data_IF_436229440001
#
_entry.id   IF_436229440001
#
_cell.length_a   1.000
_cell.length_b   1.000
_cell.length_c   1.000
_cell.angle_alpha   90.00
_cell.angle_beta   90.00
_cell.angle_gamma   90.00
#
_symmetry.space_group_name_H-M   'P 1'
#
loop_
_entity.id
_entity.type
_entity.pdbx_description
1 polymer ?
#
# COMPACT_ATOMS: atom_id res chain seq x y z
N UNK A 1 25.92 12.45 9.61
CA UNK A 1 25.48 11.92 8.48
C UNK A 1 25.80 12.64 7.04
N UNK A 2 26.38 12.18 6.24
CA UNK A 2 26.59 12.89 5.12
C UNK A 2 25.68 12.66 4.33
N UNK A 3 24.90 13.90 3.44
CA UNK A 3 23.79 13.54 2.69
C UNK A 3 25.03 13.03 1.37
N UNK A 4 24.76 11.33 1.16
CA UNK A 4 25.07 10.93 -0.34
C UNK A 4 23.96 11.25 -1.38
N UNK A 5 24.22 11.55 -2.42
CA UNK A 5 23.40 12.27 -3.78
C UNK A 5 22.80 10.67 -4.22
N UNK A 6 21.71 10.34 -4.72
CA UNK A 6 21.24 9.08 -5.31
C UNK A 6 22.08 9.17 -6.38
N UNK A 7 21.88 8.08 -7.05
CA UNK A 7 22.56 7.74 -8.42
C UNK A 7 21.36 8.42 -9.59
N UNK A 8 22.22 8.65 -10.76
CA UNK A 8 20.89 9.00 -11.46
C UNK A 8 19.91 7.87 -12.03
N UNK A 9 21.11 7.34 -12.40
CA UNK A 9 20.20 5.48 -12.55
C UNK A 9 18.91 4.87 -11.59
N UNK A 10 18.86 5.70 -10.46
CA UNK A 10 17.69 5.21 -9.52
C UNK A 10 16.79 5.36 -10.02
N UNK A 11 17.20 6.88 -9.98
CA UNK A 11 16.01 8.15 -10.72
C UNK A 11 15.18 7.65 -11.88
N UNK A 12 15.90 7.41 -12.88
CA UNK A 12 15.13 6.70 -14.37
C UNK A 12 14.69 5.24 -14.16
N UNK A 13 15.10 4.48 -13.50
CA UNK A 13 14.36 3.12 -13.54
C UNK A 13 13.19 3.52 -12.54
N UNK A 14 13.29 4.47 -11.30
CA UNK A 14 12.25 4.49 -10.84
C UNK A 14 11.20 4.94 -11.34
N UNK A 15 11.21 6.45 -12.24
CA UNK A 15 10.61 7.10 -13.17
C UNK A 15 9.84 6.48 -14.12
N UNK A 16 10.59 5.65 -14.52
CA UNK A 16 9.91 4.47 -16.09
C UNK A 16 9.19 3.54 -15.26
N UNK A 17 9.52 3.06 -14.13
CA UNK A 17 8.58 1.82 -13.32
C UNK A 17 7.24 2.90 -13.27
N UNK A 18 6.92 4.15 -12.65
CA UNK A 18 6.19 5.39 -11.86
C UNK A 18 4.97 5.32 -13.49
N UNK A 19 5.97 5.37 -14.50
CA UNK A 19 5.21 5.82 -15.75
C UNK A 19 4.50 4.91 -16.47
N UNK A 20 4.85 3.65 -16.26
CA UNK A 20 4.20 1.84 -16.71
C UNK A 20 3.23 1.99 -15.30
N UNK A 21 3.45 2.04 -14.34
CA UNK A 21 2.95 2.08 -12.98
C UNK A 21 1.37 2.51 -12.85
N UNK A 22 1.17 3.83 -13.00
CA UNK A 22 0.25 4.71 -12.90
C UNK A 22 -0.81 4.22 -13.75
N UNK A 23 -0.62 4.55 -15.34
CA UNK A 23 -1.70 4.25 -16.33
C UNK A 23 -2.47 2.40 -16.19
N UNK A 24 -1.03 1.81 -16.23
CA UNK A 24 -1.49 0.42 -15.65
C UNK A 24 -2.55 0.26 -14.67
N UNK A 25 -2.28 0.70 -13.50
CA UNK A 25 -3.03 0.79 -12.36
C UNK A 25 -4.33 1.39 -12.30
N UNK A 26 -4.53 2.68 -13.33
CA UNK A 26 -5.52 3.73 -13.34
C UNK A 26 -6.31 2.55 -14.11
N UNK A 27 -5.82 1.98 -15.02
CA UNK A 27 -6.99 1.40 -16.42
C UNK A 27 -7.45 -0.03 -15.87
N UNK A 28 -6.85 -0.83 -14.65
CA UNK A 28 -6.57 -2.30 -14.16
C UNK A 28 -7.90 -1.97 -13.63
N UNK A 29 -7.43 -1.30 -12.13
CA UNK A 29 -8.38 -0.87 -10.69
C UNK A 29 -8.82 0.30 -10.91
N UNK A 30 -8.88 1.23 -11.16
CA UNK A 30 -9.28 2.79 -11.59
C UNK A 30 -8.74 3.83 -10.08
N UNK A 31 -8.73 4.95 -10.45
CA UNK A 31 -8.00 5.90 -9.81
C UNK A 31 -7.90 5.97 -8.20
N UNK A 32 -8.93 5.28 -7.65
CA UNK A 32 -9.22 5.26 -6.48
C UNK A 32 -8.05 3.84 -5.30
N UNK A 33 -7.61 3.38 -6.12
CA UNK A 33 -7.04 1.79 -5.90
C UNK A 33 -5.38 3.08 -5.14
N UNK A 34 -5.15 4.02 -5.81
CA UNK A 34 -3.65 5.05 -5.34
C UNK A 34 -4.05 5.26 -3.52
N UNK A 35 -5.26 5.08 -3.37
CA UNK A 35 -5.42 5.39 -1.81
C UNK A 35 -5.24 4.51 -0.98
N UNK A 36 -4.37 2.92 -1.52
CA UNK A 36 -3.54 2.17 -0.61
C UNK A 36 -2.75 2.88 -0.03
N UNK A 37 -2.06 2.55 1.37
CA UNK A 37 -1.26 3.23 2.06
C UNK A 37 -0.09 2.47 1.21
N UNK A 38 0.35 1.18 0.48
CA UNK A 38 1.82 1.10 -0.29
C UNK A 38 1.71 1.82 -1.45
N UNK A 39 0.39 1.98 -2.28
CA UNK A 39 0.96 2.63 -3.06
C UNK A 39 1.32 4.49 -3.10
N UNK A 40 0.66 5.06 -2.10
CA UNK A 40 0.86 5.96 -1.31
C UNK A 40 2.61 6.27 -0.89
N UNK A 41 2.93 5.51 -0.33
CA UNK A 41 4.74 4.90 0.23
C UNK A 41 5.30 4.47 -0.83
N UNK A 42 4.98 4.29 -1.87
CA UNK A 42 5.62 4.22 -3.68
C UNK A 42 5.50 5.34 -3.91
N UNK A 43 4.71 6.35 -3.88
CA UNK A 43 4.64 7.88 -4.66
C UNK A 43 5.55 8.43 -3.39
N UNK A 44 5.29 8.28 -2.19
CA UNK A 44 6.37 8.96 -1.01
C UNK A 44 7.79 8.86 -1.55
N UNK A 45 8.27 7.23 -1.49
CA UNK A 45 9.88 6.96 -2.40
C UNK A 45 9.95 7.44 -3.26
N UNK A 46 9.02 7.05 -4.19
CA UNK A 46 9.33 8.19 -5.71
C UNK A 46 9.92 9.53 -5.27
N UNK A 47 8.77 10.27 -5.15
CA UNK A 47 9.31 11.53 -5.04
C UNK A 47 10.82 12.16 -3.64
N UNK A 48 11.10 11.07 -2.82
CA UNK A 48 12.36 10.64 -1.91
C UNK A 48 13.13 10.55 -2.87
N UNK A 49 13.48 9.62 -3.68
CA UNK A 49 14.61 9.73 -4.50
C UNK A 49 14.74 10.86 -5.46
N UNK A 50 13.59 11.40 -6.50
CA UNK A 50 13.86 12.24 -7.35
C UNK A 50 14.33 13.51 -6.31
N UNK A 51 13.85 14.08 -5.20
CA UNK A 51 13.76 15.29 -4.66
C UNK A 51 15.60 15.14 -3.75
N UNK A 52 15.89 14.06 -4.20
CA UNK A 52 17.07 13.35 -2.20
C UNK A 52 16.11 14.14 -1.51
N UNK A 53 14.91 14.01 -0.80
CA UNK A 53 14.34 14.57 0.14
C UNK A 53 14.09 13.31 1.22
N UNK A 54 15.05 13.98 2.53
CA UNK A 54 15.49 13.28 3.33
C UNK A 54 13.74 12.99 4.48
N UNK A 55 13.31 14.50 4.47
CA UNK A 55 11.76 14.19 5.10
C UNK A 55 11.12 12.96 3.99
N UNK A 56 11.05 13.06 2.86
CA UNK A 56 9.75 12.30 2.48
C UNK A 56 10.27 10.76 2.26
N UNK A 57 11.05 10.21 1.92
CA UNK A 57 11.99 9.08 2.63
C UNK A 57 11.81 8.75 4.03
N UNK A 58 11.86 9.56 4.54
CA UNK A 58 11.24 9.05 6.44
C UNK A 58 10.10 8.64 7.01
N UNK A 59 9.26 9.78 6.02
CA UNK A 59 7.87 9.51 5.87
C UNK A 59 7.18 8.15 4.96
N UNK A 60 7.85 7.77 4.40
CA UNK A 60 7.71 6.96 3.62
C UNK A 60 8.14 5.23 4.50
N UNK A 61 9.47 5.46 4.74
CA UNK A 61 9.87 4.18 5.70
C UNK A 61 8.66 4.14 7.58
N UNK A 62 8.76 5.56 7.77
CA UNK A 62 7.71 4.99 8.99
C UNK A 62 6.21 4.94 8.56
N UNK A 63 6.22 5.33 7.70
CA UNK A 63 4.76 4.66 7.65
C UNK A 63 4.45 3.21 7.00
N UNK A 64 5.07 3.15 6.03
CA UNK A 64 5.18 1.55 5.25
C UNK A 64 6.12 0.68 5.28
N UNK A 65 7.67 0.61 6.19
CA UNK A 65 8.10 -0.68 6.38
C UNK A 65 7.93 -1.75 7.08
N UNK A 66 7.05 -1.53 8.30
CA UNK A 66 6.51 -2.53 8.70
C UNK A 66 5.19 -3.54 8.01
N UNK A 67 4.26 -2.44 7.24
CA UNK A 67 3.59 -3.51 6.29
C UNK A 67 3.76 -3.74 5.34
N UNK A 68 4.98 -3.11 4.44
CA UNK A 68 5.28 -3.78 3.69
C UNK A 68 6.76 -4.97 3.67
N UNK A 69 6.69 -4.67 5.12
CA UNK A 69 7.66 -6.04 5.30
C UNK A 69 6.81 -7.64 5.81
N UNK A 70 5.84 -7.08 6.26
CA UNK A 70 4.24 -8.10 7.26
C UNK A 70 3.75 -8.97 5.51
N UNK A 71 3.76 -7.90 4.57
CA UNK A 71 3.68 -8.67 3.47
C UNK A 71 4.41 -9.12 2.75
N UNK A 72 5.72 -9.27 2.44
CA UNK A 72 6.80 -9.84 2.12
C UNK A 72 6.67 -11.46 3.12
N UNK A 73 6.42 -11.22 4.26
CA UNK A 73 6.25 -12.49 5.06
C UNK A 73 4.81 -13.35 4.45
N UNK A 74 4.01 -12.71 4.23
CA UNK A 74 2.58 -13.36 3.94
C UNK A 74 2.86 -13.54 2.20
N UNK A 75 3.41 -13.27 1.69
CA UNK A 75 4.10 -13.59 0.37
C UNK A 75 4.78 -14.83 0.00
N UNK A 76 5.66 -15.06 1.14
CA UNK A 76 6.39 -15.87 1.02
C UNK A 76 5.63 -16.85 1.42
N UNK A 77 5.07 -17.21 2.00
CA UNK A 77 3.87 -18.03 2.91
C UNK A 77 3.03 -18.39 2.02
N UNK A 78 2.35 -17.49 1.90
CA UNK A 78 1.69 -17.73 0.25
C UNK A 78 2.02 -18.30 -0.88
N UNK A 79 3.02 -17.93 -0.90
CA UNK A 79 3.63 -18.68 -2.27
C UNK A 79 4.58 -20.20 -2.12
N UNK A 80 4.95 -20.41 -0.82
CA UNK A 80 5.12 -22.04 -0.26
C UNK A 80 3.63 -22.33 -0.43
N UNK A 81 3.16 -22.38 0.23
CA UNK A 81 1.55 -23.20 0.54
C UNK A 81 0.83 -23.48 -1.27
N UNK A 82 0.68 -22.22 -1.74
CA UNK A 82 0.58 -22.11 -3.48
C UNK A 82 1.16 -23.80 -4.13
N UNK A 83 2.62 -23.41 -4.07
CA UNK A 83 3.08 -24.51 -4.65
C UNK A 83 3.07 -25.94 -4.16
N UNK A 84 2.25 -25.96 -2.96
CA UNK A 84 1.56 -27.06 -2.65
C UNK A 84 0.20 -27.27 -2.58
N UNK A 85 -0.47 -27.03 -3.44
CA UNK A 85 -1.86 -26.59 -3.78
C UNK A 85 -2.82 -26.25 -2.16
N UNK A 86 -2.25 -25.81 -1.71
CA UNK A 86 -3.15 -25.42 -0.47
C UNK A 86 -3.68 -23.67 -0.15
N UNK A 87 -4.33 -23.29 -0.86
CA UNK A 87 -5.11 -22.32 -0.81
C UNK A 87 -5.40 -21.54 0.77
N UNK A 88 -4.47 -20.32 0.96
CA UNK A 88 -4.50 -19.61 2.08
C UNK A 88 -5.07 -18.49 1.63
N UNK A 89 -5.97 -17.85 3.16
CA UNK A 89 -6.63 -16.74 2.51
C UNK A 89 -5.12 -15.51 3.30
N UNK A 90 -4.98 -14.71 2.44
CA UNK A 90 -3.65 -13.67 3.22
C UNK A 90 -4.01 -12.26 2.42
N UNK A 91 -2.91 -11.64 2.51
CA UNK A 91 -3.05 -10.36 2.27
C UNK A 91 -2.32 -10.51 0.54
N UNK A 92 -1.87 -11.34 0.37
CA UNK A 92 -0.92 -11.71 -0.63
C UNK A 92 -1.57 -12.64 -1.84
N UNK A 93 -2.43 -13.36 -1.14
CA UNK A 93 -3.54 -14.10 -2.19
C UNK A 93 -4.40 -13.24 -3.41
N UNK A 94 -4.55 -12.55 -3.82
CA UNK A 94 -4.50 -11.69 -4.85
C UNK A 94 -3.47 -11.85 -5.82
N UNK A 95 -2.38 -11.92 -5.50
CA UNK A 95 -1.37 -12.03 -6.48
C UNK A 95 -1.42 -13.82 -7.21
N UNK A 96 -2.09 -14.67 -6.44
CA UNK A 96 -2.33 -15.85 -7.15
C UNK A 96 -3.92 -16.31 -7.95
N UNK A 97 -4.72 -14.88 -7.48
CA UNK A 97 -5.73 -15.33 -8.37
C UNK A 97 -5.44 -15.06 -9.96
N UNK A 98 -6.08 -16.22 -10.51
CA UNK A 98 -5.83 -15.78 -12.08
C UNK A 98 -7.42 -15.08 -12.80
N UNK A 99 -8.16 -14.64 -11.99
CA UNK A 99 -9.25 -13.70 -12.72
C UNK A 99 -8.30 -11.87 -12.80
N UNK A 100 -7.22 -11.54 -11.91
CA UNK A 100 -6.05 -10.70 -12.27
C UNK A 100 -5.78 -11.15 -13.23
N UNK A 101 -5.79 -10.01 -14.38
CA UNK A 101 -4.14 -9.81 -15.41
C UNK A 101 -2.90 -10.11 -14.44
N UNK A 102 -2.34 -11.25 -15.03
CA UNK A 102 -0.76 -11.25 -14.98
C UNK A 102 0.14 -10.04 -14.70
N UNK A 103 -0.06 -9.19 -15.82
CA UNK A 103 0.43 -7.48 -15.65
C UNK A 103 -0.19 -7.02 -14.35
N UNK A 104 -0.82 -6.99 -14.24
CA UNK A 104 -1.49 -6.23 -12.65
C UNK A 104 -0.55 -6.66 -11.43
N UNK A 105 -1.06 -7.97 -11.39
CA UNK A 105 0.14 -8.78 -10.38
C UNK A 105 1.44 -8.63 -10.28
N UNK A 106 2.04 -8.50 -11.90
CA UNK A 106 3.67 -8.33 -11.87
C UNK A 106 3.91 -6.84 -11.28
N UNK A 107 3.09 -5.60 -11.52
CA UNK A 107 3.08 -4.80 -10.83
C UNK A 107 3.31 -4.52 -9.83
N UNK A 108 2.30 -5.02 -8.80
CA UNK A 108 2.00 -5.08 -7.61
C UNK A 108 3.32 -5.98 -6.73
N UNK A 109 4.39 -6.95 -7.44
CA UNK A 109 5.70 -7.05 -6.81
C UNK A 109 6.51 -5.96 -6.38
N UNK A 110 5.87 -4.43 -6.68
CA UNK A 110 6.84 -3.40 -6.06
C UNK A 110 6.58 -3.54 -4.17
N UNK A 111 5.54 -4.09 -3.80
CA UNK A 111 6.05 -4.53 -2.00
C UNK A 111 7.03 -5.23 -2.10
N UNK A 112 7.94 -6.37 -2.50
CA UNK A 112 8.95 -6.98 -2.47
C UNK A 112 10.09 -6.19 -2.87
N UNK A 113 10.05 -5.26 -3.76
CA UNK A 113 11.36 -4.43 -3.29
C UNK A 113 11.45 -2.97 -2.76
N UNK A 114 10.38 -2.02 -2.26
CA UNK A 114 9.96 -1.28 -1.63
C UNK A 114 10.40 -1.44 0.11
N UNK A 115 10.33 -2.32 0.80
CA UNK A 115 10.55 -2.28 2.25
C UNK A 115 12.24 -2.04 2.25
N UNK A 116 13.20 -2.87 1.10
CA UNK A 116 14.85 -2.63 1.10
C UNK A 116 15.11 -1.28 0.76
N UNK A 117 14.55 -0.63 -0.76
CA UNK A 117 14.55 0.50 -1.60
C UNK A 117 14.30 1.66 0.17
N UNK A 118 13.62 1.27 0.78
CA UNK A 118 13.10 2.36 1.76
C UNK A 118 14.42 2.50 2.98
N UNK A 119 15.11 1.14 3.55
CA UNK A 119 15.77 1.37 4.27
C UNK A 119 17.22 1.57 3.19
N UNK A 120 17.41 1.56 2.26
CA UNK A 120 18.23 2.59 1.37
C UNK A 120 18.09 3.91 1.36
N UNK A 121 17.25 4.34 1.25
CA UNK A 121 16.78 5.69 1.14
C UNK A 121 17.23 6.49 2.67
N UNK A 122 16.64 5.49 3.79
CA UNK A 122 17.70 5.84 4.98
C UNK A 122 19.06 6.11 5.15
N UNK A 123 19.54 5.23 4.55
CA UNK A 123 21.22 4.66 4.85
C UNK A 123 21.80 6.03 3.59
N UNK A 124 21.10 6.33 2.84
CA UNK A 124 21.75 7.26 2.15
C UNK A 124 21.01 8.85 2.38
N UNK A 125 20.41 9.36 2.75
CA UNK A 125 19.75 10.45 3.43
C UNK A 125 19.33 10.87 4.34
N UNK A 126 19.38 9.66 5.12
CA UNK A 126 19.06 9.65 6.85
C UNK A 126 17.73 9.96 7.34
N UNK A 127 17.72 10.09 8.51
CA UNK A 127 16.33 9.86 9.33
C UNK A 127 15.89 10.91 9.42
N UNK A 128 14.59 11.80 9.40
CA UNK A 128 13.83 12.93 9.83
C UNK A 128 13.46 12.64 11.27
N UNK A 129 13.94 13.13 12.50
CA UNK A 129 12.92 12.44 13.89
C UNK A 129 11.86 12.84 13.58
N UNK A 130 11.41 13.77 12.80
CA UNK A 130 10.05 14.15 13.35
C UNK A 130 9.09 13.38 12.44
N UNK A 131 9.45 12.91 11.19
CA UNK A 131 8.97 12.38 9.78
C UNK A 131 7.42 11.61 10.39
N UNK A 132 7.51 10.57 11.44
CA UNK A 132 6.63 10.13 11.86
C UNK A 132 5.23 11.05 12.38
N UNK A 133 5.86 11.86 12.70
CA UNK A 133 4.42 12.97 13.15
C UNK A 133 3.45 12.92 11.99
N UNK A 134 4.12 13.96 11.14
CA UNK A 134 3.64 14.36 9.96
C UNK A 134 2.82 13.06 9.16
N UNK A 135 3.98 12.14 8.73
CA UNK A 135 3.21 11.03 8.73
C UNK A 135 2.20 10.19 8.90
N UNK A 136 1.77 10.09 10.22
CA UNK A 136 0.50 9.82 11.22
C UNK A 136 -0.76 10.70 10.71
N UNK A 137 -0.18 11.97 10.20
CA UNK A 137 -1.35 13.29 10.11
C UNK A 137 -1.93 13.07 8.72
N UNK A 138 -0.67 12.57 8.22
CA UNK A 138 -0.65 12.47 6.47
C UNK A 138 -1.60 11.36 6.36
N UNK A 139 -1.55 10.15 7.09
CA UNK A 139 -2.29 8.82 6.83
C UNK A 139 -3.89 8.75 7.35
N UNK A 140 -3.58 9.84 9.01
CA UNK A 140 -4.90 9.81 8.97
C UNK A 140 -6.07 10.97 8.50
N UNK A 141 -5.26 11.71 7.51
CA UNK A 141 -6.00 12.34 6.30
C UNK A 141 -6.61 11.05 5.29
N UNK A 142 -5.22 10.60 4.95
CA UNK A 142 -6.32 9.31 4.19
C UNK A 142 -7.21 8.61 4.31
N UNK A 143 -6.86 8.41 5.77
CA UNK A 143 -8.14 7.22 6.45
C UNK A 143 -9.52 7.93 6.08
N UNK A 144 -9.45 9.50 6.54
CA UNK A 144 -10.72 10.13 6.55
C UNK A 144 -11.05 10.53 4.75
N UNK A 145 -10.49 10.82 3.51
CA UNK A 145 -10.71 10.75 2.65
C UNK A 145 -10.89 9.46 2.02
N UNK A 146 -10.18 8.50 2.27
CA UNK A 146 -10.58 7.06 1.36
C UNK A 146 -12.21 6.98 1.96
N UNK A 147 -12.47 6.58 3.58
CA UNK A 147 -13.98 6.49 4.16
C UNK A 147 -15.01 7.38 3.40
N UNK A 148 -15.00 8.75 2.90
CA UNK A 148 -15.77 9.67 2.35
C UNK A 148 -15.75 9.50 0.72
N UNK A 149 -14.77 9.41 0.25
CA UNK A 149 -14.92 9.47 -1.34
C UNK A 149 -14.94 8.07 -2.46
N UNK A 150 -14.47 6.56 -1.38
CA UNK A 150 -14.32 5.27 -1.74
C UNK A 150 -16.13 4.25 -1.57
N UNK A 151 -15.95 3.66 -2.38
CA UNK A 151 -17.25 2.46 -2.44
C UNK A 151 -16.52 1.55 -1.42
N UNK A 152 -17.34 1.15 -0.54
CA UNK A 152 -17.21 0.34 0.69
C UNK A 152 -17.08 -1.23 0.42
N UNK A 153 -17.32 -1.38 -0.86
CA UNK A 153 -16.88 -3.25 -1.52
C UNK A 153 -15.94 -3.01 -1.37
N UNK A 154 -14.87 -2.08 -1.83
CA UNK A 154 -13.38 -1.77 -2.20
C UNK A 154 -12.65 -2.09 -0.89
N UNK A 155 -12.96 -1.42 0.03
CA UNK A 155 -12.70 -1.54 1.51
C UNK A 155 -11.16 -1.22 1.38
N UNK A 156 -10.90 -0.29 1.37
CA UNK A 156 -9.16 0.26 1.17
C UNK A 156 -8.96 0.65 2.16
N UNK A 157 -7.67 0.36 2.35
CA UNK A 157 -6.60 -0.22 4.06
C UNK A 157 -8.05 -0.22 4.95
N UNK A 158 -9.12 -0.78 4.87
CA UNK A 158 -9.90 -1.29 5.82
C UNK A 158 -11.05 -0.48 6.73
N UNK A 159 -10.97 0.69 5.85
CA UNK A 159 -11.71 1.34 6.35
C UNK A 159 -13.19 1.51 6.99
N UNK A 160 -13.71 0.84 6.28
CA UNK A 160 -14.70 0.29 6.07
C UNK A 160 -14.88 -1.36 7.37
N UNK A 161 -15.33 -0.88 8.30
CA UNK A 161 -16.01 -2.59 9.04
C UNK A 161 -17.09 -2.96 8.13
N UNK A 162 -16.94 -4.26 7.62
CA UNK A 162 -18.20 -4.90 6.95
C UNK A 162 -19.31 -5.03 8.39
N UNK A 163 -19.16 -5.18 9.00
CA UNK A 163 -20.05 -5.15 10.44
C UNK A 163 -20.65 -4.03 10.53
N UNK A 164 -20.14 -2.96 10.69
CA UNK A 164 -20.59 -1.43 10.76
C UNK A 164 -21.25 -1.00 9.73
N UNK A 165 -20.60 -1.33 8.25
CA UNK A 165 -21.50 -0.58 7.28
C UNK A 165 -22.70 -1.50 7.58
N UNK A 166 -23.01 -2.84 7.02
CA UNK A 166 -24.30 -3.47 7.16
C UNK A 166 -24.75 -2.84 8.56
N UNK A 167 -24.44 -2.73 10.10
CA UNK A 167 -24.97 -1.79 11.43
C UNK A 167 -25.82 -0.65 10.92
N UNK A 168 -25.05 0.36 9.79
CA UNK A 168 -25.23 1.60 9.60
C UNK A 168 -26.00 1.81 8.52
N UNK A 169 -26.08 0.83 7.53
CA UNK A 169 -27.10 1.02 6.52
C UNK A 169 -28.30 0.03 6.61
N UNK A 170 -28.65 -0.39 7.64
CA UNK A 170 -30.10 -1.04 8.20
C UNK A 170 -31.03 -0.22 8.64
N UNK A 171 -31.90 -0.75 7.78
CA UNK A 171 -33.51 0.05 8.29
C UNK A 171 -33.98 -0.33 9.50
N UNK A 172 -34.54 0.36 10.37
CA UNK A 172 -34.94 -0.08 11.65
C UNK A 172 -35.68 -1.15 11.84
N UNK A 173 -36.17 -1.80 11.01
CA UNK A 173 -37.00 -2.84 11.18
C UNK A 173 -35.81 -4.44 11.06
N UNK A 174 -34.87 -4.30 10.25
CA UNK A 174 -33.92 -5.35 10.53
C UNK A 174 -33.18 -5.29 11.77
N UNK A 175 -32.83 -4.23 12.69
CA UNK A 175 -32.37 -4.59 13.71
C UNK A 175 -33.21 -5.17 14.92
N UNK A 176 -34.30 -5.67 14.60
CA UNK A 176 -34.95 -6.81 15.75
C UNK A 176 -35.31 -8.02 15.24
N UNK A 177 -34.22 -8.55 13.91
CA UNK A 177 -34.71 -9.50 13.94
C UNK A 177 -33.06 -10.78 14.17
N UNK A 178 -31.68 -9.54 14.76
CA UNK A 178 -30.68 -10.40 14.82
C UNK A 178 -30.28 -10.40 16.73
N UNK A 179 -31.78 -9.71 17.31
CA UNK A 179 -31.91 -10.27 18.71
C UNK A 179 -32.25 -11.45 19.61
N UNK A 180 -32.74 -11.87 18.70
CA UNK A 180 -33.33 -12.98 18.61
C UNK A 180 -33.22 -14.50 18.20
N UNK A 181 -32.24 -14.57 17.33
CA UNK A 181 -31.52 -15.22 16.69
C UNK A 181 -29.82 -15.98 16.62
#
# INVERSE_FOLDING_TARGET
MSHRKIPCYTKWLFAVFMAVFIPGYWIGHGPSNFLWFSDIVLFLAFFATLFESRFLASMAAAGGFIFLSLWNVDFVFTLFTYLFDIKLAGFTAYIFNSESSVWLRTLSLFHVALPFLLLWLIYRLGYHKRAWIFQTAFFGTVILVTWLVTDPSRNINVVFSYKIYKWVNMGAASFLLIEFV
#
